data_IF_191567588780
#
_entry.id   IF_191567588780
#
_cell.length_a   1.000
_cell.length_b   1.000
_cell.length_c   1.000
_cell.angle_alpha   90.00
_cell.angle_beta   90.00
_cell.angle_gamma   90.00
#
_symmetry.space_group_name_H-M   'P 1'
#
loop_
_entity.id
_entity.type
_entity.pdbx_description
1 polymer ?
#
# COMPACT_ATOMS: atom_id res chain seq x y z
N UNK A 1 3.35 -34.59 -8.32
CA UNK A 1 4.18 -34.27 -7.49
C UNK A 1 3.83 -32.88 -6.37
N UNK A 2 3.39 -32.90 -5.25
CA UNK A 2 3.06 -31.56 -4.87
C UNK A 2 3.92 -31.21 -4.43
N UNK A 3 4.58 -29.56 -4.70
CA UNK A 3 5.97 -29.26 -4.46
C UNK A 3 4.77 -27.96 -3.33
N UNK A 4 5.96 -28.23 -2.06
CA UNK A 4 5.63 -27.49 -0.83
C UNK A 4 5.78 -25.79 -1.11
N UNK A 5 4.62 -25.37 -0.53
CA UNK A 5 4.81 -24.20 -0.42
C UNK A 5 6.16 -23.87 -0.14
N UNK A 6 7.14 -22.66 -0.53
CA UNK A 6 8.82 -22.38 0.40
C UNK A 6 8.18 -21.93 1.38
N UNK A 7 9.13 -22.82 2.77
CA UNK A 7 9.26 -22.65 4.11
C UNK A 7 9.23 -21.07 4.61
N UNK A 8 8.37 -20.43 5.09
CA UNK A 8 8.68 -19.04 5.32
C UNK A 8 9.72 -19.10 6.45
N UNK A 9 11.23 -18.85 5.99
CA UNK A 9 11.98 -18.35 7.18
C UNK A 9 11.60 -17.67 8.43
N UNK A 10 11.79 -18.09 9.33
CA UNK A 10 11.32 -17.46 10.44
C UNK A 10 12.16 -15.90 10.71
N UNK A 11 11.53 -14.67 11.22
CA UNK A 11 11.97 -13.47 11.05
C UNK A 11 13.29 -13.45 12.10
N UNK A 12 14.48 -12.65 11.54
CA UNK A 12 15.88 -12.72 12.19
C UNK A 12 15.04 -11.78 13.38
N UNK A 13 16.05 -11.94 14.49
CA UNK A 13 15.87 -11.22 15.66
C UNK A 13 15.73 -10.05 15.61
N UNK A 14 15.98 -8.97 14.82
CA UNK A 14 16.33 -7.55 14.37
C UNK A 14 14.87 -7.07 14.02
N UNK A 15 14.07 -8.21 13.50
CA UNK A 15 12.60 -7.96 12.82
C UNK A 15 11.14 -8.25 14.27
N UNK A 16 11.67 -8.56 15.47
CA UNK A 16 10.91 -8.79 16.56
C UNK A 16 9.50 -8.14 16.35
N UNK A 17 8.42 -8.75 16.59
CA UNK A 17 7.18 -7.31 16.39
C UNK A 17 7.17 -6.81 17.27
N UNK A 18 7.50 -5.42 17.24
CA UNK A 18 7.12 -4.48 17.89
C UNK A 18 5.38 -4.13 17.17
N UNK A 19 4.56 -3.64 18.28
CA UNK A 19 3.60 -3.82 18.05
C UNK A 19 2.77 -1.86 18.39
N UNK A 20 2.73 -0.86 17.47
CA UNK A 20 2.09 0.32 17.41
C UNK A 20 1.03 0.29 17.52
N UNK A 21 0.00 0.67 18.40
CA UNK A 21 -1.31 0.81 18.30
C UNK A 21 -1.89 2.31 18.17
N UNK A 22 -2.75 2.23 17.22
CA UNK A 22 -3.55 3.67 16.60
C UNK A 22 -5.48 3.20 16.55
N UNK A 23 -6.34 4.40 17.29
CA UNK A 23 -7.60 4.02 17.99
C UNK A 23 -7.71 3.28 19.05
N UNK A 24 -8.98 2.98 19.61
CA UNK A 24 -9.41 3.11 20.68
C UNK A 24 -8.85 1.91 21.38
N UNK A 25 -8.82 2.24 22.49
CA UNK A 25 -8.13 1.03 23.84
C UNK A 25 -8.82 0.06 23.93
N UNK A 26 -9.81 0.44 23.99
CA UNK A 26 -11.39 -0.95 23.79
C UNK A 26 -12.08 -0.72 22.66
N UNK A 27 -12.14 -2.02 21.94
CA UNK A 27 -12.84 -2.09 20.27
C UNK A 27 -14.05 -2.83 20.97
N UNK A 28 -15.05 -2.02 20.34
CA UNK A 28 -17.02 -3.29 20.49
C UNK A 28 -16.88 -3.19 19.13
N UNK A 29 -16.09 -4.16 18.51
CA UNK A 29 -16.39 -4.50 16.87
C UNK A 29 -18.05 -4.39 16.40
N UNK A 30 -18.04 -4.30 15.30
CA UNK A 30 -19.67 -3.97 14.61
C UNK A 30 -19.83 -2.59 13.68
N UNK A 31 -20.97 -2.69 12.82
CA UNK A 31 -21.24 -1.79 12.33
C UNK A 31 -21.11 -0.08 12.71
N UNK A 32 -20.79 0.58 12.31
CA UNK A 32 -21.51 1.87 12.47
C UNK A 32 -22.45 2.72 11.80
N UNK A 33 -23.26 3.54 12.56
CA UNK A 33 -24.46 4.04 11.97
C UNK A 33 -24.53 4.85 10.92
N UNK A 34 -25.45 5.22 9.78
CA UNK A 34 -25.05 5.47 9.08
C UNK A 34 -25.08 7.39 9.25
N UNK A 35 -25.88 7.72 9.91
CA UNK A 35 -25.13 9.04 10.54
C UNK A 35 -23.88 9.44 11.28
N UNK A 36 -23.37 8.35 11.79
CA UNK A 36 -21.81 8.46 12.30
C UNK A 36 -20.71 8.16 11.48
N UNK A 37 -21.36 7.34 11.05
CA UNK A 37 -20.06 6.77 9.41
C UNK A 37 -19.92 8.31 8.54
N UNK A 38 -21.17 9.06 8.25
CA UNK A 38 -21.37 10.00 7.73
C UNK A 38 -20.32 11.15 8.24
N UNK A 39 -20.43 11.39 9.82
CA UNK A 39 -20.30 12.27 10.27
C UNK A 39 -18.41 11.95 10.28
N UNK A 40 -18.16 10.73 10.90
CA UNK A 40 -16.66 10.52 10.70
C UNK A 40 -15.90 10.67 9.33
N UNK A 41 -16.75 10.59 8.23
CA UNK A 41 -16.29 10.71 6.87
C UNK A 41 -16.15 12.14 6.37
N UNK A 42 -17.21 12.87 7.12
CA UNK A 42 -17.08 14.53 6.86
C UNK A 42 -15.98 15.03 7.54
N UNK A 43 -15.51 14.64 8.72
CA UNK A 43 -14.22 14.70 10.02
C UNK A 43 -12.91 14.47 9.25
N UNK A 44 -12.75 13.27 8.22
CA UNK A 44 -11.86 13.04 7.46
C UNK A 44 -11.57 13.51 6.41
N UNK A 45 -12.48 14.21 5.44
CA UNK A 45 -12.75 15.29 4.75
C UNK A 45 -12.02 16.50 5.21
N UNK A 46 -12.34 17.28 6.10
CA UNK A 46 -12.21 17.92 6.82
C UNK A 46 -10.70 18.39 7.32
N UNK A 47 -10.48 16.94 7.93
CA UNK A 47 -8.82 16.62 8.70
C UNK A 47 -7.92 16.84 7.16
N UNK A 48 -8.32 16.36 6.30
CA UNK A 48 -7.66 16.00 4.52
C UNK A 48 -7.45 17.53 4.44
N UNK A 49 -8.42 18.08 4.19
CA UNK A 49 -8.52 19.66 3.95
C UNK A 49 -7.88 20.73 4.22
N UNK A 50 -7.93 20.43 5.84
CA UNK A 50 -6.91 21.38 6.98
C UNK A 50 -5.18 20.67 6.72
N UNK A 51 -4.92 20.00 6.84
CA UNK A 51 -3.83 19.37 5.93
C UNK A 51 -3.17 20.21 5.14
N UNK A 52 -3.86 19.48 3.97
CA UNK A 52 -3.88 20.35 2.45
C UNK A 52 -3.54 21.60 2.58
N UNK A 53 -4.50 22.51 3.16
CA UNK A 53 -4.05 24.30 3.47
C UNK A 53 -2.89 24.30 4.13
N UNK A 54 -2.61 23.82 5.03
CA UNK A 54 -1.50 23.91 6.36
C UNK A 54 -0.12 23.29 5.41
N UNK A 55 0.27 22.17 4.70
CA UNK A 55 1.70 21.78 3.75
C UNK A 55 1.25 22.68 2.05
N UNK A 56 0.17 23.35 2.10
CA UNK A 56 0.14 23.83 0.42
C UNK A 56 1.39 24.96 0.55
N UNK A 57 1.40 25.58 1.40
CA UNK A 57 2.33 26.82 1.31
C UNK A 57 3.92 26.58 1.15
N UNK A 58 4.29 25.39 2.16
CA UNK A 58 5.53 24.93 2.18
C UNK A 58 5.67 24.39 0.95
N UNK A 59 5.04 23.15 0.36
CA UNK A 59 5.17 22.42 -0.76
C UNK A 59 5.15 23.40 -2.09
N UNK A 60 4.38 24.51 -2.25
CA UNK A 60 4.83 26.00 -3.38
C UNK A 60 5.94 26.41 -3.28
N UNK A 61 6.60 26.38 -2.09
CA UNK A 61 7.57 27.23 -1.78
C UNK A 61 8.91 26.06 -2.36
N UNK A 62 8.60 24.97 -2.19
CA UNK A 62 9.62 24.12 -2.52
C UNK A 62 9.22 23.71 -3.91
N UNK A 63 8.70 24.07 -4.61
CA UNK A 63 8.21 23.84 -6.30
C UNK A 63 9.76 23.10 -6.96
N UNK A 64 10.69 24.09 -7.48
CA UNK A 64 11.75 24.03 -8.00
C UNK A 64 12.42 22.26 -7.66
N UNK A 65 12.33 21.69 -6.26
CA UNK A 65 12.68 20.66 -6.20
C UNK A 65 11.56 19.50 -5.84
N UNK A 66 12.08 18.63 -6.57
CA UNK A 66 10.78 17.33 -6.61
C UNK A 66 11.19 16.32 -5.42
N UNK A 67 11.92 16.43 -5.13
CA UNK A 67 12.78 15.40 -3.79
C UNK A 67 11.92 15.80 -2.91
N UNK A 68 12.50 17.38 -2.25
CA UNK A 68 11.90 18.16 -1.24
C UNK A 68 10.09 17.76 -1.23
N UNK A 69 9.80 18.55 -2.56
CA UNK A 69 7.84 17.75 -2.39
C UNK A 69 7.97 16.31 -2.07
N UNK A 70 8.48 15.65 -2.70
CA UNK A 70 8.02 14.14 -2.30
C UNK A 70 8.17 13.84 -0.75
N UNK A 71 9.19 14.64 0.00
CA UNK A 71 8.93 14.31 1.15
C UNK A 71 8.37 15.30 2.45
N UNK A 72 8.27 16.28 1.94
CA UNK A 72 6.81 17.13 2.04
C UNK A 72 5.54 16.08 2.37
N UNK A 73 4.99 15.84 1.04
CA UNK A 73 4.25 14.95 0.84
C UNK A 73 3.70 13.32 1.58
N UNK A 74 5.04 12.95 2.34
CA UNK A 74 5.57 11.36 3.22
C UNK A 74 5.11 11.96 4.29
N UNK A 75 5.57 13.12 4.80
CA UNK A 75 5.42 14.29 6.41
C UNK A 75 3.43 14.56 6.28
N UNK A 76 3.26 15.20 4.77
CA UNK A 76 1.71 15.17 4.93
C UNK A 76 0.67 14.02 5.07
N UNK A 77 1.38 12.91 4.33
CA UNK A 77 0.35 11.60 4.25
C UNK A 77 0.59 11.26 5.49
N UNK A 78 1.45 11.17 6.28
CA UNK A 78 1.82 10.85 7.96
C UNK A 78 0.54 11.15 8.86
N UNK A 79 0.37 12.67 8.42
CA UNK A 79 -0.35 13.65 9.55
C UNK A 79 -2.15 13.21 8.85
N UNK A 80 -2.21 12.96 7.78
CA UNK A 80 -3.67 12.59 7.39
C UNK A 80 -4.32 11.45 6.96
N UNK A 81 -2.81 10.37 6.87
CA UNK A 81 -3.19 9.08 6.92
C UNK A 81 -3.46 8.14 8.57
N UNK A 82 -2.76 8.49 9.08
CA UNK A 82 -2.76 8.57 10.83
C UNK A 82 -4.40 9.09 11.33
N UNK A 83 -4.77 10.39 11.37
CA UNK A 83 -6.10 11.05 11.30
C UNK A 83 -6.95 10.43 10.47
N UNK A 84 -6.85 10.37 9.81
CA UNK A 84 -7.97 9.22 8.56
C UNK A 84 -8.64 7.76 9.34
N UNK A 85 -7.29 7.04 9.63
CA UNK A 85 -7.57 5.96 10.02
C UNK A 85 -8.10 6.56 11.78
N UNK A 86 -7.74 7.22 12.69
CA UNK A 86 -8.61 7.14 13.98
C UNK A 86 -9.70 7.48 13.96
N UNK A 87 -9.79 8.70 12.45
CA UNK A 87 -11.43 8.89 12.66
C UNK A 87 -12.50 7.67 11.99
N UNK A 88 -12.09 6.87 11.64
CA UNK A 88 -12.91 5.68 11.11
C UNK A 88 -13.56 4.70 12.32
N UNK A 89 -12.28 5.12 13.74
CA UNK A 89 -13.35 4.65 14.73
C UNK A 89 -12.53 3.18 15.23
N UNK A 90 -11.83 2.58 14.11
CA UNK A 90 -11.18 1.15 14.09
C UNK A 90 -10.27 1.16 14.82
N UNK A 91 -9.12 -0.14 15.13
CA UNK A 91 -8.05 -0.25 15.48
C UNK A 91 -7.34 -0.35 14.71
N UNK A 92 -5.72 -0.05 14.82
CA UNK A 92 -4.80 -0.38 13.94
C UNK A 92 -3.67 -0.47 14.66
N UNK A 93 -3.58 -2.20 14.14
CA UNK A 93 -1.81 -2.46 14.42
C UNK A 93 -0.92 -2.92 13.99
N UNK A 94 0.23 -1.91 14.27
CA UNK A 94 1.41 -2.18 13.26
C UNK A 94 2.52 -3.09 13.86
N UNK A 95 2.50 -4.07 13.42
CA UNK A 95 4.28 -5.06 13.48
C UNK A 95 5.13 -4.68 12.70
N UNK A 96 6.01 -4.76 13.25
CA UNK A 96 7.63 -4.77 12.88
C UNK A 96 7.63 -2.87 12.09
N UNK A 97 7.19 -1.99 12.54
CA UNK A 97 6.93 -0.72 11.36
C UNK A 97 8.52 -0.58 11.57
N UNK A 98 9.91 -0.48 11.93
CA UNK A 98 10.97 -0.31 12.56
C UNK A 98 11.59 -0.37 10.98
N UNK A 99 11.23 -2.16 10.30
CA UNK A 99 11.48 -2.90 9.58
C UNK A 99 11.16 -1.98 8.21
N UNK A 100 10.13 -1.18 8.26
CA UNK A 100 9.43 0.17 7.03
C UNK A 100 10.44 0.88 6.96
N UNK A 101 11.22 1.06 8.18
CA UNK A 101 12.36 2.46 7.30
C UNK A 101 14.30 1.96 7.70
N UNK A 102 13.96 0.69 7.63
CA UNK A 102 15.14 -0.07 7.69
C UNK A 102 16.28 0.04 6.40
N UNK A 103 15.11 -0.45 5.67
CA UNK A 103 15.50 -1.11 4.08
C UNK A 103 15.11 -0.22 3.30
N UNK A 104 16.44 0.76 2.77
CA UNK A 104 16.28 1.85 1.89
C UNK A 104 17.74 2.23 0.65
N UNK A 105 17.25 2.40 -0.44
CA UNK A 105 15.70 2.55 -1.17
C UNK A 105 15.78 0.96 -1.71
N UNK A 106 13.95 1.23 -0.97
CA UNK A 106 13.05 -0.25 -1.68
C UNK A 106 11.84 -0.04 -2.26
N UNK A 107 11.39 -0.92 -2.98
CA UNK A 107 9.94 -1.00 -3.20
C UNK A 107 9.03 -1.76 -2.54
N UNK A 108 8.36 -1.00 -2.08
CA UNK A 108 7.38 -0.92 -0.90
C UNK A 108 6.23 -1.70 -2.07
N UNK A 109 5.64 -2.86 -1.54
CA UNK A 109 4.49 -3.55 -1.52
C UNK A 109 3.29 -3.99 -1.14
N UNK A 110 1.85 -3.24 -1.43
CA UNK A 110 1.35 -3.58 -0.12
C UNK A 110 -0.46 -4.32 -1.14
N UNK A 111 -1.01 -5.34 -0.45
CA UNK A 111 -2.21 -5.56 -0.99
C UNK A 111 -3.79 -4.68 -0.88
N UNK A 112 -4.28 -4.73 -1.28
CA UNK A 112 -5.38 -3.39 -1.50
C UNK A 112 -6.66 -4.05 -1.53
N UNK A 113 -7.87 -4.00 -0.49
CA UNK A 113 -9.11 -4.32 -0.14
C UNK A 113 -9.52 -3.07 0.11
N UNK A 114 -9.52 -1.97 0.15
CA UNK A 114 -10.25 -1.04 1.27
C UNK A 114 -9.81 0.54 0.71
N UNK A 115 -10.58 1.60 0.52
CA UNK A 115 -9.94 2.68 0.72
C UNK A 115 -8.98 3.57 1.87
N UNK A 116 -9.35 3.06 2.94
CA UNK A 116 -8.75 3.70 4.03
C UNK A 116 -7.17 2.97 3.97
N UNK A 117 -6.80 2.05 2.79
CA UNK A 117 -5.23 1.63 2.56
C UNK A 117 -4.73 2.55 1.57
N UNK A 118 -5.11 3.48 1.49
CA UNK A 118 -4.64 4.89 1.09
C UNK A 118 -3.84 5.63 1.93
N UNK A 119 -4.50 6.32 3.13
CA UNK A 119 -4.36 5.89 4.13
C UNK A 119 -3.19 5.69 5.04
N UNK A 120 -3.04 4.49 4.50
CA UNK A 120 -2.92 3.56 5.66
C UNK A 120 -1.12 3.47 4.95
N UNK A 121 -1.13 3.51 3.90
CA UNK A 121 0.51 3.22 3.21
C UNK A 121 0.65 4.77 3.19
N UNK A 122 0.27 6.00 2.87
CA UNK A 122 0.69 7.10 3.26
C UNK A 122 1.25 7.45 4.61
N UNK A 123 0.38 7.02 5.91
CA UNK A 123 1.18 7.46 7.04
C UNK A 123 2.38 6.10 7.15
N UNK A 124 2.49 4.86 6.84
CA UNK A 124 3.16 4.35 7.21
C UNK A 124 4.58 4.14 5.84
N UNK A 125 4.46 5.28 5.07
CA UNK A 125 5.56 5.38 4.34
C UNK A 125 6.87 6.31 4.54
N UNK A 126 7.90 5.90 4.73
CA UNK A 126 8.93 6.57 5.02
C UNK A 126 9.39 7.51 4.45
N UNK A 127 10.14 8.63 4.84
CA UNK A 127 10.87 9.73 3.60
C UNK A 127 11.63 9.02 2.09
N UNK A 128 11.39 10.37 1.60
CA UNK A 128 12.41 9.92 0.37
C UNK A 128 11.37 8.74 -0.21
N UNK A 129 10.28 8.51 -0.37
CA UNK A 129 8.76 7.58 -1.13
C UNK A 129 8.23 8.10 -2.03
N UNK A 130 8.75 8.05 -3.30
CA UNK A 130 7.50 8.24 -4.36
C UNK A 130 6.46 7.22 -4.57
N UNK A 131 5.21 7.87 -3.99
CA UNK A 131 3.99 7.28 -4.22
C UNK A 131 3.44 6.64 -6.21
N UNK A 132 2.89 5.46 -5.84
CA UNK A 132 2.48 5.37 -7.28
C UNK A 132 1.00 5.24 -7.63
N UNK A 133 0.12 5.84 -8.39
CA UNK A 133 -1.05 5.61 -8.26
C UNK A 133 -1.79 5.85 -9.20
N UNK A 134 -2.96 5.39 -10.00
CA UNK A 134 -3.75 5.89 -10.94
C UNK A 134 -3.97 7.21 -11.16
N UNK A 135 -4.06 8.04 -12.52
CA UNK A 135 -3.75 9.14 -12.79
C UNK A 135 -4.98 9.32 -12.45
N UNK A 136 -6.33 8.99 -11.99
CA UNK A 136 -7.31 9.18 -11.64
C UNK A 136 -7.53 9.82 -9.99
N UNK A 137 -6.32 9.98 -9.44
CA UNK A 137 -6.19 9.78 -8.21
C UNK A 137 -6.36 11.44 -7.94
N UNK A 138 -6.10 12.41 -9.01
CA UNK A 138 -6.27 13.67 -9.29
C UNK A 138 -7.65 14.05 -8.67
N UNK A 139 -8.20 13.23 -8.78
CA UNK A 139 -10.00 13.82 -8.68
C UNK A 139 -10.50 13.73 -7.41
N UNK A 140 -9.31 12.53 -6.58
CA UNK A 140 -10.04 12.89 -4.57
C UNK A 140 -9.75 14.34 -4.06
N UNK A 141 -10.98 14.65 -3.78
CA UNK A 141 -10.74 15.94 -2.92
C UNK A 141 -9.50 16.17 -2.17
N UNK A 142 -9.00 17.26 -1.81
CA UNK A 142 -7.45 17.74 -1.61
C UNK A 142 -6.35 16.54 -1.76
N UNK A 143 -6.32 15.31 -1.16
CA UNK A 143 -5.58 14.00 -1.50
C UNK A 143 -4.75 14.31 -2.45
N UNK A 144 -5.70 14.06 -3.77
CA UNK A 144 -5.24 13.53 -5.08
C UNK A 144 -4.47 15.08 -5.77
N UNK A 145 -5.15 16.47 -5.41
CA UNK A 145 -4.62 17.30 -6.07
C UNK A 145 -2.93 17.66 -5.34
N UNK A 146 -2.87 17.31 -3.74
CA UNK A 146 -1.60 17.62 -3.38
C UNK A 146 -0.78 16.25 -3.61
N UNK A 147 -1.49 15.32 -3.72
CA UNK A 147 -0.69 13.99 -4.00
C UNK A 147 0.34 14.07 -5.70
N UNK A 148 -0.37 15.07 -6.11
CA UNK A 148 0.31 15.22 -7.73
C UNK A 148 1.20 16.49 -7.56
N UNK A 149 0.69 17.24 -7.00
CA UNK A 149 1.47 18.80 -6.65
C UNK A 149 3.26 18.41 -5.91
N UNK A 150 2.97 17.47 -4.91
CA UNK A 150 3.80 16.82 -4.26
C UNK A 150 5.18 15.62 -4.80
N UNK A 151 4.70 15.18 -6.48
CA UNK A 151 5.63 15.25 -7.34
C UNK A 151 5.52 13.92 -7.28
N UNK A 152 5.18 12.84 -6.90
CA UNK A 152 4.26 11.37 -6.70
C UNK A 152 3.81 11.21 -8.10
N UNK A 153 4.27 9.95 -8.49
CA UNK A 153 3.72 9.34 -10.25
C UNK A 153 2.07 9.03 -10.40
N UNK A 154 1.66 9.31 -11.46
CA UNK A 154 0.63 8.79 -11.94
C UNK A 154 0.85 8.13 -12.90
N UNK A 155 0.38 7.11 -13.21
CA UNK A 155 -0.02 6.11 -14.30
C UNK A 155 -1.10 6.21 -15.17
N UNK A 156 -1.54 6.16 -16.34
CA UNK A 156 -2.71 5.77 -17.01
C UNK A 156 -2.47 4.50 -17.49
N UNK A 157 -3.26 3.41 -16.55
CA UNK A 157 -3.77 2.26 -16.86
C UNK A 157 -4.54 1.87 -17.87
N UNK A 158 -5.08 2.69 -18.72
CA UNK A 158 -6.19 2.16 -19.74
C UNK A 158 -4.68 2.29 -21.00
N UNK A 159 -4.08 2.90 -20.55
CA UNK A 159 -2.70 2.50 -21.85
C UNK A 159 -1.59 1.68 -21.28
N UNK A 160 -1.52 0.78 -22.01
CA UNK A 160 -0.09 0.02 -21.69
C UNK A 160 1.17 0.47 -21.81
N UNK A 161 1.19 1.38 -23.03
CA UNK A 161 2.33 2.01 -23.60
C UNK A 161 2.71 2.84 -22.87
N UNK A 162 2.00 3.78 -22.53
CA UNK A 162 2.04 4.72 -21.99
C UNK A 162 2.45 4.64 -20.00
N UNK A 163 1.91 3.30 -19.63
CA UNK A 163 1.75 2.75 -18.28
C UNK A 163 3.49 2.53 -18.56
N UNK A 164 4.08 1.69 -19.13
CA UNK A 164 5.61 1.38 -19.49
C UNK A 164 6.59 2.25 -19.20
N UNK A 165 6.03 3.62 -20.39
CA UNK A 165 6.74 4.54 -20.56
C UNK A 165 6.81 5.37 -19.08
N UNK A 166 5.72 5.36 -18.29
CA UNK A 166 5.44 5.86 -16.93
C UNK A 166 6.49 5.14 -16.07
N UNK A 167 6.80 4.15 -15.68
CA UNK A 167 7.45 3.34 -14.96
C UNK A 167 8.81 2.81 -15.80
N UNK A 168 9.55 2.78 -16.67
CA UNK A 168 10.49 3.65 -16.96
C UNK A 168 11.44 4.82 -16.37
N UNK A 169 10.56 5.94 -17.02
CA UNK A 169 11.02 7.00 -15.88
C UNK A 169 10.72 7.16 -14.74
N UNK A 170 10.15 6.75 -14.32
CA UNK A 170 10.44 6.28 -12.65
C UNK A 170 11.45 5.32 -11.75
N UNK A 171 11.87 4.07 -12.69
CA UNK A 171 13.03 3.93 -12.69
C UNK A 171 14.27 4.98 -12.76
N UNK A 172 13.83 5.57 -13.34
CA UNK A 172 15.38 6.62 -13.89
C UNK A 172 15.68 7.19 -12.83
N UNK A 173 14.09 8.40 -12.37
CA UNK A 173 13.97 9.44 -11.47
C UNK A 173 14.83 8.64 -9.68
N UNK A 174 14.20 7.22 -9.69
CA UNK A 174 14.23 6.55 -8.30
C UNK A 174 15.82 6.20 -8.12
N UNK A 175 16.64 5.79 -9.32
CA UNK A 175 17.92 5.54 -9.48
C UNK A 175 18.72 6.97 -9.09
N UNK A 176 18.28 8.13 -9.44
CA UNK A 176 18.83 9.36 -9.81
C UNK A 176 18.74 9.73 -8.25
N UNK A 177 17.94 9.69 -7.68
CA UNK A 177 17.69 10.16 -6.00
C UNK A 177 17.45 9.39 -5.21
N UNK A 178 18.06 8.39 -5.44
CA UNK A 178 17.58 7.37 -4.14
C UNK A 178 16.48 7.17 -3.14
N UNK A 179 15.71 7.09 -4.28
CA UNK A 179 14.20 7.20 -3.59
C UNK A 179 13.60 5.81 -3.34
N UNK A 180 12.63 5.56 -2.37
CA UNK A 180 12.01 4.40 -2.47
C UNK A 180 10.29 4.61 -3.18
N UNK A 181 9.85 3.39 -3.51
CA UNK A 181 8.57 3.24 -4.31
C UNK A 181 7.38 2.66 -3.14
N UNK A 182 6.28 3.78 -3.39
CA UNK A 182 4.99 2.44 -2.92
C UNK A 182 4.13 2.39 -4.26
N UNK A 183 3.36 0.99 -4.05
CA UNK A 183 3.12 0.35 -5.42
C UNK A 183 1.64 -0.35 -4.71
N UNK A 184 0.74 -0.86 -5.05
CA UNK A 184 -0.53 -1.57 -5.01
C UNK A 184 -0.16 -2.58 -6.09
N UNK A 185 0.20 -3.84 -6.28
CA UNK A 185 0.42 -4.79 -7.12
C UNK A 185 -0.64 -5.53 -7.98
N UNK A 186 -1.81 -5.57 -7.09
CA UNK A 186 -2.69 -6.02 -7.57
C UNK A 186 -3.48 -5.06 -8.46
N UNK A 187 -3.54 -3.65 -8.36
CA UNK A 187 -3.57 -2.54 -9.31
C UNK A 187 -5.19 -2.16 -9.23
N UNK A 188 -5.75 -2.89 -8.10
CA UNK A 188 -6.71 -2.36 -8.12
C UNK A 188 -7.12 -2.84 -6.67
N UNK A 189 -8.58 -2.34 -6.07
CA UNK A 189 -9.12 -2.56 -4.88
C UNK A 189 -9.52 -4.07 -4.90
N UNK A 190 -9.71 -5.11 -3.90
CA UNK A 190 -10.29 -6.24 -4.09
C UNK A 190 -11.53 -5.87 -3.91
N UNK A 191 -12.65 -6.38 -4.19
CA UNK A 191 -14.20 -6.43 -3.75
C UNK A 191 -14.54 -7.37 -2.48
N UNK A 192 -13.98 -8.45 -2.11
CA UNK A 192 -14.23 -9.24 -1.81
C UNK A 192 -13.61 -9.34 -0.05
N UNK A 193 -12.56 -8.56 -0.13
CA UNK A 193 -11.25 -8.52 0.73
C UNK A 193 -9.92 -9.66 -0.01
N UNK A 194 -10.34 -10.61 -0.63
CA UNK A 194 -8.89 -11.67 -0.80
C UNK A 194 -8.05 -10.82 -1.51
N UNK A 195 -7.07 -11.77 -1.37
CA UNK A 195 -5.61 -11.28 -2.13
C UNK A 195 -6.24 -11.33 -3.66
N UNK A 196 -5.77 -10.58 -4.72
CA UNK A 196 -5.38 -10.78 -5.98
C UNK A 196 -4.64 -11.05 -6.39
N UNK A 197 -4.45 -11.43 -8.01
CA UNK A 197 -2.89 -11.76 -8.36
C UNK A 197 -2.50 -10.08 -8.80
N UNK A 198 -1.25 -10.33 -8.97
CA UNK A 198 -0.39 -9.25 -9.05
C UNK A 198 0.06 -9.26 -10.65
N UNK A 199 0.23 -7.42 -10.48
CA UNK A 199 0.49 -7.18 -11.87
C UNK A 199 2.08 -6.60 -11.97
N UNK A 200 2.81 -7.56 -13.36
CA UNK A 200 4.28 -7.13 -13.23
C UNK A 200 4.66 -6.28 -13.28
N UNK A 201 3.96 -5.21 -13.22
CA UNK A 201 4.68 -3.86 -13.06
C UNK A 201 5.61 -3.54 -11.89
N UNK A 202 5.18 -3.57 -10.56
CA UNK A 202 5.96 -3.54 -9.48
C UNK A 202 7.29 -4.32 -9.84
N UNK A 203 7.41 -5.90 -10.21
CA UNK A 203 8.15 -6.42 -10.61
C UNK A 203 9.53 -6.00 -11.70
N UNK A 204 8.53 -5.46 -12.43
CA UNK A 204 9.60 -5.14 -13.87
C UNK A 204 10.21 -3.48 -13.35
N UNK A 205 9.91 -2.97 -12.03
CA UNK A 205 10.51 -2.32 -11.65
C UNK A 205 11.94 -2.66 -10.53
N UNK A 206 11.32 -3.38 -9.85
CA UNK A 206 12.45 -4.28 -9.39
C UNK A 206 13.58 -4.70 -10.44
N UNK A 207 13.15 -5.31 -10.67
CA UNK A 207 14.31 -5.71 -12.13
C UNK A 207 15.15 -4.89 -12.67
N UNK A 208 14.12 -3.80 -12.87
CA UNK A 208 15.30 -2.54 -13.77
C UNK A 208 15.98 -1.83 -13.07
N UNK A 209 15.85 -1.42 -11.25
CA UNK A 209 16.49 -0.72 -10.48
C UNK A 209 17.32 -1.50 -9.67
N UNK A 210 17.05 -2.71 -9.40
CA UNK A 210 17.82 -3.75 -8.19
C UNK A 210 17.05 -3.18 -7.19
N UNK A 211 16.26 -3.03 -6.75
CA UNK A 211 15.95 -2.44 -5.48
C UNK A 211 14.95 -3.48 -4.60
N UNK A 212 15.53 -3.75 -3.50
CA UNK A 212 14.29 -5.13 -2.46
C UNK A 212 13.03 -4.97 -2.42
N UNK A 213 12.17 -5.84 -2.36
CA UNK A 213 10.88 -5.69 -2.56
C UNK A 213 10.46 -5.94 -0.99
N UNK A 214 9.74 -4.73 -0.07
CA UNK A 214 9.29 -4.68 1.17
C UNK A 214 8.31 -5.26 1.27
N UNK A 215 7.30 -6.04 1.41
CA UNK A 215 5.96 -6.41 2.22
C UNK A 215 5.63 -5.91 2.69
N UNK A 216 4.30 -5.45 2.83
CA UNK A 216 3.44 -4.59 3.80
C UNK A 216 2.10 -5.37 3.73
N UNK A 217 1.70 -6.21 4.34
CA UNK A 217 0.85 -7.36 4.54
C UNK A 217 -0.59 -6.49 5.50
N UNK A 218 -2.08 -6.00 4.73
CA UNK A 218 -2.91 -5.23 5.50
C UNK A 218 -3.98 -6.39 5.44
N UNK A 219 -4.00 -6.75 6.71
CA UNK A 219 -5.36 -8.01 7.43
C UNK A 219 -6.82 -6.88 7.59
N UNK A 220 -7.84 -7.24 7.25
CA UNK A 220 -9.20 -6.64 7.95
C UNK A 220 -9.38 -5.29 7.31
N UNK A 221 -8.86 -4.74 6.62
CA UNK A 221 -9.29 -2.99 6.34
C UNK A 221 -10.49 -3.02 5.47
N UNK A 222 -11.22 -4.20 4.56
CA UNK A 222 -12.29 -4.24 3.68
C UNK A 222 -13.37 -4.33 5.01
N UNK A 223 -13.25 -5.08 5.90
CA UNK A 223 -14.21 -5.01 7.11
C UNK A 223 -14.39 -3.80 7.49
N UNK A 224 -13.20 -3.05 8.03
CA UNK A 224 -13.64 -1.81 8.97
C UNK A 224 -14.11 -0.62 7.46
N UNK A 225 -14.50 -0.47 6.20
CA UNK A 225 -14.24 0.35 5.03
C UNK A 225 -14.49 -0.50 4.00
N UNK A 226 -15.66 -0.95 3.65
CA UNK A 226 -15.63 -1.67 2.48
C UNK A 226 -15.90 -0.97 1.47
N UNK A 227 -15.09 -1.47 0.29
CA UNK A 227 -14.95 -1.04 -1.25
C UNK A 227 -16.49 -0.48 -1.85
N UNK A 228 -16.52 0.51 -2.13
CA UNK A 228 -17.79 1.56 -2.85
C UNK A 228 -18.47 1.98 -1.29
N UNK A 229 -18.64 1.54 -0.25
CA UNK A 229 -19.21 2.22 0.30
C UNK A 229 -19.27 2.92 1.44
N UNK A 230 -20.19 4.06 1.82
CA UNK A 230 -19.81 5.35 2.75
C UNK A 230 -20.14 4.71 4.48
N UNK A 231 -20.43 3.33 4.99
CA UNK A 231 -20.52 2.84 5.98
C UNK A 231 -19.35 2.36 6.48
N UNK A 232 -18.87 2.82 7.53
CA UNK A 232 -17.60 2.34 8.29
C UNK A 232 -17.92 1.31 9.49
N UNK A 233 -17.13 0.26 9.72
CA UNK A 233 -17.17 -0.39 10.89
C UNK A 233 -16.16 -0.43 11.86
N UNK A 234 -16.20 -0.80 13.15
CA UNK A 234 -15.22 -0.80 14.18
C UNK A 234 -14.51 -1.87 14.06
N UNK A 235 -13.66 -2.07 13.46
CA UNK A 235 -12.76 -3.73 13.52
C UNK A 235 -11.28 -3.10 13.85
N UNK A 236 -10.79 -4.39 13.83
CA UNK A 236 -9.15 -4.24 13.95
C UNK A 236 -8.62 -4.50 13.09
N UNK A 237 -7.73 -3.66 12.40
CA UNK A 237 -6.96 -4.24 11.13
C UNK A 237 -5.19 -4.13 11.31
N UNK A 238 -4.34 -5.17 10.50
CA UNK A 238 -3.46 -5.50 11.04
C UNK A 238 -2.48 -5.10 10.00
N UNK A 239 -1.38 -4.59 10.27
CA UNK A 239 -0.50 -4.13 9.42
C UNK A 239 0.53 -4.23 9.78
N UNK A 240 1.37 -5.98 8.76
CA UNK A 240 2.43 -6.03 9.06
C UNK A 240 3.91 -5.93 8.00
N UNK A 241 4.93 -5.19 8.38
CA UNK A 241 5.84 -5.26 7.51
C UNK A 241 6.76 -6.35 7.44
N UNK A 242 6.83 -6.80 6.59
CA UNK A 242 7.68 -8.40 6.58
C UNK A 242 9.35 -8.19 5.87
N UNK A 243 9.81 -8.98 6.06
CA UNK A 243 11.38 -8.83 5.80
C UNK A 243 11.44 -8.34 4.22
N UNK A 244 12.33 -7.61 3.74
CA UNK A 244 12.92 -7.38 2.33
C UNK A 244 13.44 -8.70 2.08
N UNK A 245 12.79 -8.36 0.45
CA UNK A 245 12.50 -9.72 -0.70
C UNK A 245 14.01 -8.89 -1.80
N UNK A 246 14.89 -9.47 -1.39
CA UNK A 246 16.29 -9.28 -2.50
C UNK A 246 15.63 -10.03 -3.99
N UNK A 247 16.38 -8.72 -4.73
CA UNK A 247 15.79 -8.82 -6.03
C UNK A 247 17.19 -9.10 -7.15
N UNK A 248 17.87 -9.25 -6.11
CA UNK A 248 19.49 -9.01 -7.27
C UNK A 248 20.05 -10.27 -8.33
N UNK A 249 19.34 -11.15 -7.94
CA UNK A 249 19.29 -12.43 -8.84
C UNK A 249 18.22 -12.77 -9.96
N UNK A 250 17.34 -11.61 -10.05
CA UNK A 250 16.37 -11.70 -10.84
C UNK A 250 15.97 -11.38 -11.83
N UNK A 251 15.54 -11.79 -13.00
CA UNK A 251 15.44 -12.09 -14.44
C UNK A 251 14.40 -12.10 -15.10
N UNK A 252 14.06 -11.16 -16.67
CA UNK A 252 12.87 -11.35 -16.98
C UNK A 252 12.60 -13.24 -17.53
N UNK A 253 13.33 -13.57 -17.60
CA UNK A 253 12.53 -15.57 -17.53
C UNK A 253 11.53 -16.10 -16.32
N UNK A 254 12.43 -15.75 -14.95
CA UNK A 254 12.22 -16.13 -13.80
C UNK A 254 11.43 -15.02 -13.01
N UNK A 255 10.94 -14.09 -13.96
CA UNK A 255 9.99 -12.98 -13.47
C UNK A 255 8.03 -13.33 -12.89
N UNK A 256 8.08 -14.46 -13.37
CA UNK A 256 6.84 -14.97 -12.84
C UNK A 256 6.40 -15.96 -11.86
N UNK A 257 7.87 -16.51 -11.76
CA UNK A 257 8.35 -17.60 -10.60
C UNK A 257 8.48 -16.91 -9.31
N UNK A 258 9.27 -15.67 -9.47
CA UNK A 258 9.08 -14.17 -7.97
C UNK A 258 8.36 -13.43 -8.03
N UNK A 259 6.90 -13.08 -8.92
CA UNK A 259 5.70 -12.96 -8.49
C UNK A 259 4.79 -13.99 -7.54
N UNK A 260 4.84 -15.31 -7.94
CA UNK A 260 4.37 -16.52 -7.03
C UNK A 260 4.89 -16.27 -5.96
N UNK A 261 6.13 -16.19 -5.75
CA UNK A 261 7.17 -16.42 -4.04
C UNK A 261 6.68 -15.26 -3.55
N UNK A 262 6.55 -13.88 -3.84
CA UNK A 262 5.95 -13.02 -3.57
C UNK A 262 4.44 -13.12 -2.98
N UNK A 263 3.73 -13.28 -4.28
CA UNK A 263 2.05 -13.67 -3.71
C UNK A 263 2.00 -14.58 -2.54
N UNK A 264 2.82 -15.44 -2.42
CA UNK A 264 2.61 -16.71 -0.98
C UNK A 264 3.32 -15.95 -0.15
N UNK A 265 4.04 -15.37 0.08
CA UNK A 265 4.43 -14.35 1.52
C UNK A 265 3.18 -13.83 1.44
N UNK A 266 2.39 -13.25 1.37
CA UNK A 266 1.56 -12.66 1.48
C UNK A 266 0.26 -13.38 1.79
N UNK A 267 -0.31 -14.49 1.30
CA UNK A 267 -0.69 -15.41 1.20
C UNK A 267 -0.81 -16.09 2.59
N UNK A 268 0.12 -16.38 3.24
CA UNK A 268 1.01 -17.10 3.96
C UNK A 268 0.57 -15.80 5.30
N UNK A 269 0.80 -14.43 5.28
CA UNK A 269 0.37 -13.86 6.47
C UNK A 269 -0.77 -13.37 6.41
N UNK A 270 -1.83 -13.58 5.88
CA UNK A 270 -2.90 -13.05 5.57
C UNK A 270 -3.94 -14.19 6.48
N UNK A 271 -5.02 -14.00 6.83
CA UNK A 271 -6.33 -14.26 7.14
C UNK A 271 -6.65 -15.43 6.31
N UNK A 272 -7.39 -16.71 6.36
CA UNK A 272 -7.45 -17.61 5.36
C UNK A 272 -8.56 -16.85 4.66
N UNK A 273 -9.96 -15.96 5.45
CA UNK A 273 -10.57 -15.49 4.87
C UNK A 273 -10.28 -14.60 3.82
N UNK A 274 -9.06 -13.80 3.55
CA UNK A 274 -8.53 -13.04 2.94
C UNK A 274 -7.49 -13.66 1.78
N UNK A 275 -7.22 -15.01 2.15
CA UNK A 275 -6.38 -15.72 1.39
C UNK A 275 -6.94 -15.83 -0.28
N UNK A 276 -5.71 -15.84 -1.41
CA UNK A 276 -6.96 -16.27 -2.46
C UNK A 276 -7.38 -17.49 -2.41
N UNK A 277 -8.67 -17.29 -3.52
CA UNK A 277 -8.86 -19.40 -3.47
C UNK A 277 -8.49 -19.59 -4.25
N UNK A 278 -8.01 -21.25 -3.71
CA UNK A 278 -7.46 -21.91 -4.54
C UNK A 278 -8.05 -22.26 -5.82
N UNK A 279 -7.36 -22.29 -7.28
CA UNK A 279 -8.26 -22.18 -8.39
C UNK A 279 -8.25 -23.57 -8.24
N UNK A 280 -9.80 -23.22 -8.72
CA UNK A 280 -10.57 -25.11 -8.51
C UNK A 280 -9.93 -25.52 -9.73
N UNK A 281 -9.77 -27.01 -9.34
CA UNK A 281 -9.07 -27.89 -10.51
C UNK A 281 -10.22 -27.28 -11.59
N UNK A 282 -9.35 -27.61 -12.55
CA UNK A 282 -9.91 -27.59 -13.81
C UNK A 282 -10.85 -29.36 -14.25
N UNK A 283 -11.96 -28.96 -14.17
CA UNK A 283 -13.28 -30.00 -14.11
C UNK A 283 -12.21 -31.13 -15.07
N UNK A 284 -12.29 -32.57 -14.96
CA UNK A 284 -11.77 -33.03 -15.67
C UNK A 284 -12.98 -33.41 -16.42
N UNK A 285 -12.51 -32.85 -17.93
CA UNK A 285 -13.48 -33.45 -18.89
C UNK A 285 -13.53 -34.87 -18.69
N UNK A 286 -14.76 -35.26 -18.13
CA UNK A 286 -15.13 -36.72 -18.56
C UNK A 286 -14.79 -37.21 -20.20
N UNK A 287 -14.13 -37.37 -20.76
CA UNK A 287 -13.64 -38.36 -22.05
C UNK A 287 -15.39 -39.51 -22.31
#
# INVERSE_FOLDING_TARGET
MSQAAPAVRPLPAVYAPVTERVGPATLVRGPIGPVESALRLGLGLAWTGLCTLGFLVVLIALLPSRVARINVGNVYGSFVGKGCAWLTGSRYLIHNRAAAHAERPAIYVANHASLIDIFLGAWLSPMNLCGVAKKEIIYYPFFGQFFWLAGHLRIDRGDRGKAVASLKALADIVKKNALSIFIWPEGTRSKDGRLRPFKKGAFHLALSTGLPIVPMVIAGSHKAWEARSLRLSREQVDITVLPPIDTSGWTKETLDEHIREVEAVFAAALPEDQRPLAAAEPARRAA
#
